data_IF_947526870656
#
_entry.id   IF_947526870656
#
_cell.length_a   1.000
_cell.length_b   1.000
_cell.length_c   1.000
_cell.angle_alpha   90.00
_cell.angle_beta   90.00
_cell.angle_gamma   90.00
#
_symmetry.space_group_name_H-M   'P 1'
#
loop_
_entity.id
_entity.type
_entity.pdbx_description
1 polymer ?
#
# COMPACT_ATOMS: atom_id res chain seq x y z
N UNK A 1 -1.16 -8.74 18.96
CA UNK A 1 -2.43 -7.93 19.44
C UNK A 1 -3.32 -8.25 20.16
N UNK A 2 -3.93 -7.99 21.40
CA UNK A 2 -5.31 -8.33 21.96
C UNK A 2 -5.88 -7.18 21.08
N UNK A 3 -7.22 -7.84 20.23
CA UNK A 3 -8.11 -6.82 19.26
C UNK A 3 -9.28 -7.01 20.46
N UNK A 4 -9.31 -6.15 21.18
CA UNK A 4 -10.30 -5.77 21.82
C UNK A 4 -11.56 -5.19 21.29
N UNK A 5 -12.59 -6.00 20.92
CA UNK A 5 -13.97 -5.89 20.73
C UNK A 5 -15.06 -5.09 21.65
N UNK A 6 -15.23 -3.65 20.65
CA UNK A 6 -16.18 -2.87 21.62
C UNK A 6 -17.53 -3.41 20.93
N UNK A 7 -18.15 -4.19 20.69
CA UNK A 7 -19.45 -4.05 21.01
C UNK A 7 -20.28 -3.67 22.02
N UNK A 8 -20.48 -2.61 21.93
CA UNK A 8 -21.45 -2.37 23.00
C UNK A 8 -23.25 -1.37 22.02
N UNK A 9 -24.18 -1.99 22.64
CA UNK A 9 -25.46 -1.57 22.18
C UNK A 9 -25.98 0.07 22.68
N UNK A 10 -26.65 0.59 21.70
CA UNK A 10 -26.96 1.68 21.77
C UNK A 10 -27.47 2.66 23.30
N UNK A 11 -27.98 1.61 23.98
CA UNK A 11 -28.65 2.13 25.16
C UNK A 11 -27.35 2.30 26.09
N UNK A 12 -26.28 0.94 26.06
CA UNK A 12 -25.54 1.09 27.04
C UNK A 12 -24.42 2.39 26.58
N UNK A 13 -24.43 2.65 25.16
CA UNK A 13 -23.90 3.65 24.67
C UNK A 13 -24.24 5.31 25.07
N UNK A 14 -25.57 5.27 24.94
CA UNK A 14 -25.92 6.92 25.52
C UNK A 14 -26.16 6.74 27.44
N UNK A 15 -25.96 5.42 27.81
CA UNK A 15 -25.63 5.67 29.15
C UNK A 15 -24.71 6.41 29.20
N UNK A 16 -23.36 5.84 28.98
CA UNK A 16 -22.47 6.26 29.11
C UNK A 16 -22.05 7.27 28.27
N UNK A 17 -22.35 8.07 28.13
CA UNK A 17 -22.47 9.42 27.34
C UNK A 17 -23.00 10.53 28.33
N UNK A 18 -23.98 10.05 28.62
CA UNK A 18 -24.80 10.81 30.04
C UNK A 18 -24.17 10.79 31.51
N UNK A 19 -22.99 10.18 31.46
CA UNK A 19 -22.21 9.61 32.58
C UNK A 19 -21.00 10.50 32.42
N UNK A 20 -20.51 11.15 31.33
CA UNK A 20 -19.73 12.34 31.11
C UNK A 20 -19.77 13.37 31.41
N UNK A 21 -18.34 13.92 32.08
CA UNK A 21 -18.35 15.50 32.67
C UNK A 21 -19.01 16.32 31.46
N UNK A 22 -18.98 15.82 30.23
CA UNK A 22 -19.59 16.87 29.04
C UNK A 22 -19.95 16.31 28.21
N UNK A 23 -21.16 15.69 28.29
CA UNK A 23 -21.93 14.47 27.28
C UNK A 23 -22.33 15.25 26.09
N UNK A 24 -22.11 14.72 25.01
CA UNK A 24 -22.70 14.99 23.27
C UNK A 24 -24.46 14.72 23.28
N UNK A 25 -25.27 15.54 22.75
CA UNK A 25 -26.34 14.86 22.27
C UNK A 25 -26.62 13.75 22.03
N UNK A 26 -27.37 12.95 22.29
CA UNK A 26 -27.97 11.37 22.22
C UNK A 26 -28.55 11.60 20.67
N UNK A 27 -29.00 12.61 20.34
CA UNK A 27 -29.23 12.32 18.82
C UNK A 27 -27.94 12.23 17.93
N UNK A 28 -26.87 12.68 18.12
CA UNK A 28 -25.39 12.39 17.72
C UNK A 28 -25.12 11.02 17.76
N UNK A 29 -25.36 10.37 18.74
CA UNK A 29 -25.03 8.85 19.25
C UNK A 29 -25.56 7.96 18.85
N UNK A 30 -27.15 8.23 18.74
CA UNK A 30 -28.11 7.72 17.55
C UNK A 30 -27.23 7.62 16.16
N UNK A 31 -27.13 8.60 15.14
CA UNK A 31 -26.95 9.06 14.32
C UNK A 31 -25.68 8.78 13.61
N UNK A 32 -24.61 8.29 14.80
CA UNK A 32 -23.66 7.64 14.59
C UNK A 32 -23.22 6.10 14.67
N UNK A 33 -24.32 5.33 15.61
CA UNK A 33 -24.74 4.72 15.40
C UNK A 33 -25.21 4.16 14.36
N UNK A 34 -26.35 4.45 13.76
CA UNK A 34 -27.05 4.19 12.57
C UNK A 34 -26.28 4.48 11.26
N UNK A 35 -25.01 5.09 11.21
CA UNK A 35 -24.25 5.18 10.46
C UNK A 35 -23.43 4.49 10.23
N UNK A 36 -22.35 3.78 11.57
CA UNK A 36 -21.93 2.80 11.98
C UNK A 36 -21.88 1.73 12.61
N UNK A 37 -23.23 0.96 11.94
CA UNK A 37 -23.84 0.13 13.01
C UNK A 37 -22.85 -1.39 13.03
N UNK A 38 -22.85 -1.36 14.34
CA UNK A 38 -21.68 -2.45 15.00
C UNK A 38 -21.48 -3.66 14.23
N UNK A 39 -23.01 -4.07 13.69
CA UNK A 39 -23.44 -5.79 13.06
C UNK A 39 -22.79 -5.70 11.87
N UNK A 40 -21.80 -4.52 11.34
CA UNK A 40 -21.27 -5.01 9.90
C UNK A 40 -19.51 -4.63 10.19
N UNK A 41 -19.13 -4.94 11.65
CA UNK A 41 -17.41 -4.76 11.83
C UNK A 41 -17.27 -6.24 11.53
N UNK A 42 -15.88 -6.58 10.93
CA UNK A 42 -15.85 -8.00 10.47
C UNK A 42 -15.62 -8.18 12.33
N UNK A 43 -16.28 -9.77 12.66
CA UNK A 43 -15.61 -10.63 14.05
C UNK A 43 -14.18 -10.62 13.62
N UNK A 44 -13.43 -10.79 15.17
CA UNK A 44 -12.10 -11.70 15.03
C UNK A 44 -11.94 -12.67 14.13
N UNK A 45 -12.83 -13.55 13.99
CA UNK A 45 -13.52 -14.99 13.43
C UNK A 45 -13.74 -14.31 11.74
N UNK A 46 -14.29 -13.26 11.42
CA UNK A 46 -14.12 -12.72 9.96
C UNK A 46 -13.42 -12.33 9.83
N UNK A 47 -12.36 -11.53 10.45
CA UNK A 47 -11.12 -10.90 10.40
C UNK A 47 -10.24 -12.37 9.93
N UNK A 48 -10.38 -13.15 10.61
CA UNK A 48 -9.63 -14.79 10.92
C UNK A 48 -9.89 -15.62 9.75
N UNK A 49 -10.97 -15.55 8.93
CA UNK A 49 -11.66 -15.90 7.82
C UNK A 49 -11.42 -15.27 6.33
N UNK A 50 -11.32 -14.39 6.70
CA UNK A 50 -10.96 -13.51 5.66
C UNK A 50 -9.09 -13.55 5.45
N UNK A 51 -8.71 -13.56 6.57
CA UNK A 51 -7.29 -13.46 6.49
C UNK A 51 -6.78 -15.35 5.89
N UNK A 52 -7.71 -16.12 5.60
CA UNK A 52 -7.46 -17.54 5.44
C UNK A 52 -7.26 -18.21 7.02
N UNK A 53 -7.43 -19.42 6.86
CA UNK A 53 -7.35 -20.27 8.08
C UNK A 53 -5.65 -20.65 8.12
N UNK A 54 -4.98 -19.86 8.55
CA UNK A 54 -3.33 -20.52 8.57
C UNK A 54 -2.59 -18.92 8.12
N UNK A 55 -2.76 -17.83 7.93
CA UNK A 55 -1.85 -16.92 7.48
C UNK A 55 -1.46 -16.25 8.62
N UNK A 56 -0.50 -16.90 9.21
CA UNK A 56 1.06 -16.19 10.00
C UNK A 56 1.51 -15.40 8.95
N UNK A 57 1.31 -14.04 9.11
CA UNK A 57 1.72 -13.38 8.59
C UNK A 57 3.30 -12.78 8.94
N UNK A 58 4.08 -14.16 7.86
CA UNK A 58 5.51 -14.46 8.36
C UNK A 58 6.13 -12.76 8.05
N UNK A 59 6.97 -11.91 8.68
CA UNK A 59 7.67 -10.72 8.37
C UNK A 59 8.31 -10.55 7.45
N UNK A 60 8.45 -9.91 6.18
CA UNK A 60 9.68 -9.96 5.42
C UNK A 60 11.33 -10.35 6.47
N UNK A 61 12.18 -10.91 5.64
CA UNK A 61 13.91 -10.75 5.88
C UNK A 61 13.93 -9.56 5.26
N UNK A 62 14.73 -9.13 6.52
CA UNK A 62 15.12 -7.41 6.48
C UNK A 62 17.02 -7.57 6.63
N UNK A 63 17.50 -8.07 6.30
CA UNK A 63 18.91 -8.38 7.20
C UNK A 63 19.79 -6.88 6.89
N UNK A 64 20.43 -6.98 7.78
CA UNK A 64 21.27 -5.15 7.69
C UNK A 64 22.32 -5.47 6.89
N UNK A 65 22.74 -6.63 6.91
CA UNK A 65 23.87 -6.98 5.65
C UNK A 65 23.87 -7.24 4.76
N UNK A 66 22.95 -6.88 4.27
CA UNK A 66 22.72 -6.94 2.56
C UNK A 66 22.93 -5.81 1.94
N UNK A 67 23.37 -5.53 1.21
CA UNK A 67 22.98 -4.27 -0.25
C UNK A 67 21.47 -3.64 0.16
N UNK A 68 21.89 -2.02 0.77
CA UNK A 68 20.33 -1.21 0.92
C UNK A 68 19.86 -0.82 -0.32
N UNK A 69 18.43 -1.52 -0.15
CA UNK A 69 17.40 -0.81 -1.12
C UNK A 69 16.03 0.22 -0.91
N UNK A 70 16.10 1.02 -1.83
CA UNK A 70 14.20 1.33 -1.67
C UNK A 70 13.18 0.55 -2.71
N UNK A 71 12.37 0.55 -2.63
CA UNK A 71 11.08 -0.21 -3.16
C UNK A 71 10.12 1.15 -3.90
N UNK A 72 9.99 1.12 -5.03
CA UNK A 72 9.28 2.69 -5.77
C UNK A 72 7.84 1.47 -6.20
N UNK A 73 6.59 2.49 -6.02
CA UNK A 73 5.59 2.01 -7.10
C UNK A 73 5.73 3.14 -8.21
N UNK A 74 4.88 2.35 -8.98
CA UNK A 74 4.93 3.77 -10.23
C UNK A 74 3.84 4.38 -10.02
N UNK A 75 2.27 3.94 -10.65
CA UNK A 75 0.76 4.41 -10.77
C UNK A 75 0.47 5.30 -9.30
N UNK A 76 0.09 6.56 -9.04
CA UNK A 76 -0.19 7.41 -8.28
C UNK A 76 1.08 7.74 -7.01
N UNK A 77 2.22 7.29 -7.55
CA UNK A 77 3.56 7.06 -6.95
C UNK A 77 4.85 8.03 -7.46
N UNK A 78 5.20 7.57 -8.54
CA UNK A 78 5.91 8.37 -9.87
C UNK A 78 5.31 9.17 -10.89
N UNK A 79 3.84 8.01 -10.86
CA UNK A 79 3.24 8.52 -12.04
C UNK A 79 1.99 8.67 -12.12
N UNK A 80 1.41 9.81 -12.40
CA UNK A 80 -0.25 10.44 -12.53
C UNK A 80 -0.58 9.91 -13.65
N UNK A 81 -1.54 9.64 -14.14
CA UNK A 81 -2.29 9.01 -15.24
C UNK A 81 -3.56 10.09 -14.97
N UNK A 82 -3.95 11.10 -14.53
CA UNK A 82 -5.01 11.60 -14.10
C UNK A 82 -5.45 12.34 -15.54
N UNK A 83 -6.86 12.44 -16.05
CA UNK A 83 -6.80 12.78 -17.57
C UNK A 83 -6.23 12.47 -18.29
N UNK A 84 -5.47 11.47 -18.45
CA UNK A 84 -4.21 10.90 -19.71
C UNK A 84 -5.02 9.62 -20.07
N UNK A 85 -4.96 8.77 -19.19
CA UNK A 85 -5.87 7.30 -19.08
C UNK A 85 -6.75 6.88 -18.31
N UNK A 86 -7.28 5.27 -18.49
CA UNK A 86 -7.69 4.47 -17.34
C UNK A 86 -6.52 3.70 -17.02
N UNK A 87 -6.49 3.43 -15.43
CA UNK A 87 -5.57 2.56 -15.10
C UNK A 87 -5.27 1.08 -16.20
N UNK A 88 -5.49 0.77 -16.95
CA UNK A 88 -6.19 -0.50 -17.59
C UNK A 88 -5.63 -0.21 -19.33
N UNK A 89 -5.68 1.21 -19.45
CA UNK A 89 -4.94 1.45 -20.51
C UNK A 89 -3.44 1.54 -20.63
N UNK A 90 -3.13 0.34 -20.88
CA UNK A 90 -1.49 -0.24 -20.77
C UNK A 90 -0.50 0.50 -22.01
N UNK A 91 -1.17 0.96 -22.88
CA UNK A 91 -0.78 1.20 -24.10
C UNK A 91 -0.55 2.70 -24.60
N UNK A 92 -0.88 3.16 -23.21
CA UNK A 92 -0.95 4.73 -23.25
C UNK A 92 0.10 5.44 -21.57
N UNK A 93 0.59 4.39 -21.42
CA UNK A 93 1.75 4.09 -20.33
C UNK A 93 2.90 5.94 -20.51
N UNK A 94 3.27 5.36 -21.81
CA UNK A 94 4.16 6.70 -21.86
C UNK A 94 3.94 8.31 -22.01
N UNK A 95 2.22 8.50 -21.70
CA UNK A 95 2.13 9.86 -21.77
C UNK A 95 1.84 10.23 -20.09
N UNK A 96 2.08 9.43 -19.29
CA UNK A 96 2.20 9.26 -17.69
C UNK A 96 2.96 10.44 -17.85
N UNK A 97 2.11 11.45 -16.75
CA UNK A 97 2.92 12.94 -16.20
C UNK A 97 3.74 12.54 -15.18
N UNK A 98 5.13 12.47 -14.62
CA UNK A 98 6.21 12.19 -13.37
C UNK A 98 5.97 13.08 -12.37
N UNK A 99 5.25 12.48 -11.27
CA UNK A 99 5.76 13.25 -9.97
C UNK A 99 7.24 13.93 -9.81
N UNK A 100 7.10 14.66 -9.84
CA UNK A 100 8.58 15.52 -9.70
C UNK A 100 9.36 15.71 -7.82
N UNK A 101 8.54 15.67 -7.51
CA UNK A 101 8.80 15.49 -5.49
C UNK A 101 9.31 14.35 -5.50
N UNK A 102 8.32 12.73 -6.07
CA UNK A 102 8.86 11.38 -5.57
C UNK A 102 9.92 11.09 -6.31
N UNK A 103 10.18 11.54 -8.15
CA UNK A 103 11.27 11.28 -8.29
C UNK A 103 12.64 12.20 -7.84
N UNK A 104 12.79 13.05 -7.29
CA UNK A 104 13.67 13.73 -6.73
C UNK A 104 13.79 13.32 -5.12
N UNK A 105 12.83 12.45 -4.78
CA UNK A 105 13.41 12.01 -3.34
C UNK A 105 14.05 10.05 -4.00
N UNK A 106 13.75 9.98 -4.98
CA UNK A 106 14.56 8.53 -5.76
C UNK A 106 15.59 9.13 -6.33
N UNK A 107 16.10 10.22 -6.73
CA UNK A 107 17.14 10.69 -7.12
C UNK A 107 18.27 10.79 -6.04
N UNK A 108 17.85 11.21 -4.82
CA UNK A 108 18.49 11.45 -3.76
C UNK A 108 18.56 10.13 -2.98
N UNK A 109 18.30 9.01 -3.68
CA UNK A 109 18.54 7.87 -2.55
C UNK A 109 19.28 6.73 -3.15
N UNK A 110 18.91 7.38 -4.75
CA UNK A 110 20.08 6.93 -5.26
C UNK A 110 21.71 7.15 -5.59
N UNK A 111 21.61 8.63 -5.36
CA UNK A 111 22.80 9.40 -4.83
C UNK A 111 23.30 9.27 -3.53
N UNK A 112 22.42 9.07 -2.70
CA UNK A 112 23.00 7.85 -1.23
C UNK A 112 23.80 6.83 -1.89
N UNK A 113 23.40 5.99 -2.40
CA UNK A 113 24.48 4.59 -3.02
C UNK A 113 23.45 3.63 -2.37
N UNK A 114 21.45 3.94 -2.68
CA UNK A 114 20.99 2.49 -2.10
C UNK A 114 20.00 2.34 -4.26
N UNK A 115 20.22 1.22 -3.64
CA UNK A 115 19.65 0.37 -5.18
C UNK A 115 18.73 0.59 -5.12
N UNK A 116 17.70 0.84 -5.97
CA UNK A 116 16.31 1.45 -6.67
C UNK A 116 15.66 0.34 -7.50
N UNK A 117 14.50 -0.15 -6.71
CA UNK A 117 13.46 -1.08 -6.57
C UNK A 117 12.63 -0.96 -7.57
N UNK A 118 12.02 -0.45 -8.63
CA UNK A 118 10.54 -0.47 -9.00
C UNK A 118 9.62 -1.55 -8.86
N UNK A 119 8.81 -1.68 -8.16
CA UNK A 119 7.81 -2.55 -8.23
C UNK A 119 5.93 -2.39 -8.31
N UNK A 120 5.81 -2.68 -9.56
CA UNK A 120 4.53 -1.93 -10.00
C UNK A 120 3.31 -3.08 -10.15
N UNK A 121 2.37 -2.47 -10.42
CA UNK A 121 0.97 -3.41 -10.38
C UNK A 121 0.57 -3.26 -12.06
N UNK A 122 1.31 -2.79 -12.52
CA UNK A 122 1.14 -2.39 -14.30
C UNK A 122 1.30 -4.04 -14.64
N UNK A 123 0.85 -4.18 -15.92
CA UNK A 123 1.27 -5.35 -16.30
C UNK A 123 2.20 -5.60 -17.31
N UNK A 124 3.34 -6.91 -17.43
CA UNK A 124 4.14 -6.53 -18.35
C UNK A 124 4.33 -6.49 -19.69
N UNK A 125 2.59 -6.45 -20.01
CA UNK A 125 2.40 -6.07 -21.25
C UNK A 125 2.89 -5.31 -21.85
N UNK A 126 2.63 -3.75 -21.16
CA UNK A 126 3.77 -2.89 -21.14
C UNK A 126 5.20 -2.67 -20.61
N UNK A 127 6.06 -3.55 -20.42
CA UNK A 127 7.26 -3.89 -19.77
C UNK A 127 8.41 -2.91 -20.57
N UNK A 128 8.39 -2.75 -21.55
CA UNK A 128 8.94 -1.97 -22.51
C UNK A 128 8.80 -0.38 -22.47
N UNK A 129 7.47 0.09 -22.54
CA UNK A 129 6.67 1.52 -22.38
C UNK A 129 7.17 1.45 -20.98
N UNK A 130 7.10 0.97 -20.29
CA UNK A 130 6.85 1.70 -18.96
C UNK A 130 8.82 1.83 -18.20
N UNK A 131 9.76 0.90 -18.87
CA UNK A 131 10.84 1.21 -19.22
C UNK A 131 11.72 2.18 -19.63
N UNK A 132 11.23 2.55 -20.82
CA UNK A 132 11.04 3.84 -21.95
C UNK A 132 10.77 5.01 -21.42
N UNK A 133 9.79 5.22 -20.13
CA UNK A 133 9.25 6.12 -19.76
C UNK A 133 10.30 6.20 -18.37
N UNK A 134 10.40 5.49 -17.38
CA UNK A 134 11.37 5.30 -16.97
C UNK A 134 12.85 6.45 -17.15
N UNK A 135 13.28 5.47 -18.19
CA UNK A 135 14.02 6.35 -18.64
C UNK A 135 14.27 7.73 -19.25
N UNK A 136 12.98 7.79 -20.31
CA UNK A 136 12.59 9.49 -20.38
C UNK A 136 12.77 10.86 -19.56
N UNK A 137 12.20 9.78 -18.34
CA UNK A 137 12.16 11.14 -17.29
C UNK A 137 13.73 10.84 -16.35
N UNK A 138 14.78 10.06 -16.99
CA UNK A 138 15.95 9.95 -15.44
C UNK A 138 15.98 9.45 -14.32
N UNK A 139 14.79 8.27 -13.77
CA UNK A 139 14.48 7.90 -13.25
C UNK A 139 15.47 6.77 -13.14
N UNK A 140 16.78 6.62 -11.95
CA UNK A 140 16.84 5.20 -12.36
C UNK A 140 16.44 4.31 -11.49
N UNK A 141 16.68 3.29 -12.08
CA UNK A 141 16.12 1.83 -11.15
C UNK A 141 17.26 0.60 -11.69
N UNK A 142 17.49 -0.29 -10.90
CA UNK A 142 18.06 -1.64 -11.15
C UNK A 142 17.60 -2.32 -11.36
N UNK A 143 16.13 -2.78 -11.07
CA UNK A 143 15.18 -3.70 -11.20
C UNK A 143 13.85 -3.26 -11.53
N UNK A 144 12.96 -3.49 -12.83
CA UNK A 144 11.63 -3.18 -13.09
C UNK A 144 11.08 -4.62 -12.73
N UNK A 145 10.08 -4.27 -11.52
CA UNK A 145 9.16 -5.97 -11.57
C UNK A 145 7.69 -5.20 -11.69
N UNK A 146 6.98 -6.43 -12.41
CA UNK A 146 5.73 -5.72 -13.37
C UNK A 146 4.67 -7.26 -12.47
N UNK A 147 3.68 -6.70 -12.42
CA UNK A 147 2.86 -7.67 -12.59
C UNK A 147 2.49 -8.64 -14.24
N UNK A 148 2.68 -10.03 -13.56
CA UNK A 148 2.05 -11.05 -14.73
C UNK A 148 0.73 -10.32 -15.58
N UNK A 149 0.98 -10.54 -17.17
CA UNK A 149 -0.66 -10.16 -17.93
C UNK A 149 -1.56 -10.72 -17.29
N UNK A 150 -1.76 -11.83 -16.83
CA UNK A 150 -2.79 -12.51 -17.06
C UNK A 150 -2.81 -12.94 -15.05
N UNK A 151 -2.35 -11.72 -14.23
CA UNK A 151 -2.65 -12.01 -13.00
C UNK A 151 -3.68 -11.30 -12.31
N UNK A 152 -4.65 -11.58 -12.01
CA UNK A 152 -5.92 -10.83 -11.58
C UNK A 152 -5.98 -10.44 -10.07
N UNK A 153 -4.76 -10.48 -9.80
CA UNK A 153 -4.85 -10.66 -7.98
C UNK A 153 -4.89 -9.35 -7.65
N UNK A 154 -5.36 -9.34 -6.43
CA UNK A 154 -5.09 -7.71 -5.49
C UNK A 154 -3.61 -7.41 -5.56
N UNK A 155 -3.26 -6.38 -5.99
CA UNK A 155 -1.93 -5.60 -6.15
C UNK A 155 -1.16 -5.70 -4.80
N UNK A 156 -1.36 -5.59 -3.60
CA UNK A 156 -0.54 -6.15 -2.63
C UNK A 156 -0.19 -7.45 -2.78
N UNK A 157 -1.42 -8.74 -2.98
CA UNK A 157 -0.57 -9.76 -3.27
C UNK A 157 0.44 -10.07 -4.27
N UNK A 158 0.02 -9.54 -5.42
CA UNK A 158 1.16 -9.47 -6.18
C UNK A 158 2.42 -8.70 -5.98
N UNK A 159 2.72 -7.52 -5.48
CA UNK A 159 3.57 -6.55 -4.61
C UNK A 159 4.50 -7.77 -4.32
N UNK A 160 3.52 -8.63 -2.64
CA UNK A 160 4.15 -9.26 -1.76
C UNK A 160 5.05 -10.31 -2.71
N UNK A 161 4.49 -11.34 -3.65
CA UNK A 161 4.99 -12.41 -4.26
C UNK A 161 6.43 -12.12 -4.71
N UNK A 162 6.48 -10.83 -5.52
CA UNK A 162 7.45 -10.05 -5.79
C UNK A 162 8.29 -10.10 -4.94
N UNK A 163 8.21 -9.10 -3.74
CA UNK A 163 9.34 -8.77 -2.49
C UNK A 163 9.56 -10.27 -2.05
N UNK A 164 8.94 -11.53 -1.63
CA UNK A 164 9.17 -12.69 -1.27
C UNK A 164 10.25 -13.06 -2.30
N UNK A 165 9.90 -13.26 -3.55
CA UNK A 165 10.79 -14.21 -4.01
C UNK A 165 12.05 -13.32 -5.01
N UNK A 166 12.52 -11.95 -4.87
CA UNK A 166 13.05 -11.70 -5.37
C UNK A 166 14.18 -10.64 -4.60
N UNK A 167 13.00 -9.53 -3.36
CA UNK A 167 13.23 -8.61 -2.67
C UNK A 167 14.44 -9.05 -1.40
N UNK A 168 13.71 -9.83 -0.74
CA UNK A 168 13.82 -9.80 0.72
C UNK A 168 14.64 -10.52 1.24
N UNK A 169 15.55 -11.94 0.05
CA UNK A 169 16.61 -12.44 0.83
C UNK A 169 17.70 -11.44 -0.11
N UNK A 170 18.04 -10.81 -0.83
CA UNK A 170 18.94 -10.12 -1.39
C UNK A 170 18.93 -8.83 -1.18
N UNK A 171 18.06 -7.85 -0.31
CA UNK A 171 18.18 -6.66 -0.27
C UNK A 171 18.20 -6.13 1.20
N UNK A 172 18.50 -5.20 2.14
CA UNK A 172 17.66 -4.67 2.94
C UNK A 172 16.78 -3.68 2.76
N UNK A 173 15.74 -3.47 2.46
CA UNK A 173 14.83 -2.69 2.62
C UNK A 173 14.71 -1.32 3.49
N UNK A 174 15.31 -0.12 3.21
CA UNK A 174 15.31 0.89 4.06
C UNK A 174 13.85 1.19 3.81
N UNK A 175 13.37 1.33 2.83
CA UNK A 175 11.83 2.30 3.36
C UNK A 175 10.99 2.32 1.34
N UNK A 176 9.77 2.16 1.50
CA UNK A 176 8.98 1.98 0.25
C UNK A 176 8.71 3.44 -0.04
N UNK A 177 8.37 3.50 -1.58
CA UNK A 177 7.04 4.44 -1.73
C UNK A 177 6.05 4.05 -2.56
N UNK A 178 4.97 4.21 -2.03
CA UNK A 178 3.76 4.06 -2.60
C UNK A 178 2.55 4.64 -1.77
N UNK A 179 1.36 5.06 -2.62
CA UNK A 179 0.20 5.68 -2.25
C UNK A 179 -0.87 4.64 -1.99
N UNK A 180 -1.38 3.34 -2.83
CA UNK A 180 -2.06 2.95 -2.40
C UNK A 180 -2.48 1.99 -0.88
N UNK A 181 -3.30 2.68 -0.28
CA UNK A 181 -3.87 1.86 1.15
C UNK A 181 -3.30 0.61 1.41
N UNK A 182 -4.14 0.11 0.45
CA UNK A 182 -3.76 -1.51 0.94
C UNK A 182 -2.28 -2.42 0.64
N UNK A 183 -1.45 -1.47 -0.05
CA UNK A 183 -0.34 -2.16 -0.12
C UNK A 183 0.76 -1.65 0.94
N UNK A 184 -0.06 -0.37 1.15
CA UNK A 184 1.17 0.01 2.35
C UNK A 184 0.50 0.15 3.61
N UNK A 185 -0.50 -0.60 4.08
CA UNK A 185 -0.77 -1.62 5.33
C UNK A 185 -0.09 -2.54 5.07
N UNK A 186 0.01 -3.47 4.04
CA UNK A 186 0.44 -4.61 3.90
C UNK A 186 1.86 -4.72 4.10
N UNK A 187 2.84 -4.08 3.86
CA UNK A 187 4.08 -3.60 3.79
C UNK A 187 4.87 -3.31 5.29
N UNK A 188 3.79 -2.24 5.93
CA UNK A 188 3.70 -1.94 6.82
C UNK A 188 4.03 -3.59 7.82
N UNK A 189 2.70 -3.67 7.83
CA UNK A 189 2.37 -4.93 9.21
C UNK A 189 3.60 -6.37 8.40
N UNK A 190 3.94 -6.43 7.32
CA UNK A 190 5.47 -7.21 6.72
C UNK A 190 6.43 -6.75 7.61
N UNK A 191 6.31 -5.55 8.04
CA UNK A 191 7.87 -5.03 8.99
C UNK A 191 8.81 -3.80 7.78
N UNK A 192 8.53 -3.35 7.01
CA UNK A 192 8.80 -2.25 6.01
C UNK A 192 8.73 -0.67 6.92
N UNK A 193 9.08 -0.25 6.61
CA UNK A 193 8.77 1.44 6.85
C UNK A 193 8.44 1.70 5.03
N UNK A 194 7.00 2.20 5.15
CA UNK A 194 6.12 2.99 4.14
C UNK A 194 6.55 4.45 4.58
N UNK A 195 6.58 5.23 3.02
CA UNK A 195 6.73 6.68 3.24
C UNK A 195 5.29 6.75 2.21
N UNK A 196 3.75 6.92 2.49
CA UNK A 196 2.65 7.08 1.85
C UNK A 196 3.13 8.23 1.27
N UNK A 197 2.89 8.75 0.04
CA UNK A 197 3.35 9.80 -1.09
C UNK A 197 1.89 10.22 -1.05
N UNK A 198 1.17 9.64 -1.62
CA UNK A 198 -0.33 10.40 -0.95
C UNK A 198 -1.44 9.06 -0.48
N UNK A 199 -2.84 9.92 -0.16
CA UNK A 199 -3.72 8.84 -0.41
C UNK A 199 -4.46 8.04 -0.92
N UNK A 200 -4.05 6.35 -0.97
CA UNK A 200 -5.04 6.07 -2.38
C UNK A 200 -5.88 4.81 -1.84
N UNK A 201 -7.10 5.22 -1.62
CA UNK A 201 -8.22 3.78 -1.40
C UNK A 201 -8.84 3.50 -2.73
N UNK A 202 -8.34 2.80 -3.75
CA UNK A 202 -9.02 2.36 -4.78
C UNK A 202 -8.68 1.02 -4.68
#
# INVERSE_FOLDING_TARGET
VEIKDFQVDLDELIKRNNERGNPVSNKVIEDLHHRFPCKNWATVEDIKKALGKGATYTPYKNDPHNPTAIIVDIDGTLAHHDNVRSPFEFDKVAFDEVDSSVKDAVLSAYQYGHTILVVSGRSDSCYKDTAQWLDKYGIPYHDLFMRSRDDKRKDWIVKDEIIRTHIQDNYHVVYCLDDRNQVVDHNRAMGYKVFQVQPGDF
#
